data_IF_609658448796
#
_entry.id   IF_609658448796
#
_cell.length_a   1.000
_cell.length_b   1.000
_cell.length_c   1.000
_cell.angle_alpha   90.00
_cell.angle_beta   90.00
_cell.angle_gamma   90.00
#
_symmetry.space_group_name_H-M   'P 1'
#
loop_
_entity.id
_entity.type
_entity.pdbx_description
1 polymer ?
#
# COMPACT_ATOMS: atom_id res chain seq x y z
N UNK A 1 20.12 -5.40 0.60
CA UNK A 1 19.60 -6.07 -0.49
C UNK A 1 18.13 -5.28 -1.26
N UNK A 2 17.71 -5.14 -2.42
CA UNK A 2 16.54 -4.63 -2.73
C UNK A 2 15.78 -5.98 -3.25
N UNK A 3 13.97 -5.38 -3.75
CA UNK A 3 13.26 -6.30 -4.20
C UNK A 3 13.84 -6.99 -5.42
N UNK A 4 14.56 -6.11 -6.25
CA UNK A 4 14.81 -6.74 -7.17
C UNK A 4 16.38 -7.49 -7.58
N UNK A 5 16.65 -7.34 -6.57
CA UNK A 5 18.29 -7.89 -6.16
C UNK A 5 17.52 -9.48 -5.39
N UNK A 6 16.36 -9.47 -4.81
CA UNK A 6 16.17 -10.64 -4.34
C UNK A 6 15.20 -11.44 -5.17
N UNK A 7 14.69 -10.78 -6.11
CA UNK A 7 13.89 -11.44 -7.24
C UNK A 7 15.21 -12.30 -8.25
N UNK A 8 16.42 -11.72 -8.52
CA UNK A 8 17.46 -11.98 -9.20
C UNK A 8 17.75 -13.45 -8.40
N UNK A 9 18.02 -13.30 -7.56
CA UNK A 9 18.69 -14.41 -6.62
C UNK A 9 17.58 -15.26 -6.62
N UNK A 10 16.40 -15.53 -6.99
CA UNK A 10 15.25 -16.28 -6.32
C UNK A 10 15.43 -17.32 -8.16
N UNK A 11 15.65 -16.61 -9.04
CA UNK A 11 16.09 -16.55 -10.59
C UNK A 11 16.86 -17.23 -10.87
N UNK A 12 18.32 -17.19 -10.08
CA UNK A 12 19.71 -17.82 -9.97
C UNK A 12 19.68 -18.88 -9.09
N UNK A 13 18.60 -19.11 -8.73
CA UNK A 13 18.54 -20.32 -7.41
C UNK A 13 17.65 -21.76 -7.66
N UNK A 14 16.30 -20.98 -8.43
CA UNK A 14 15.58 -21.86 -8.75
C UNK A 14 15.96 -22.32 -10.28
N UNK A 15 16.57 -21.61 -11.12
CA UNK A 15 16.91 -22.03 -12.68
C UNK A 15 18.28 -21.50 -13.41
N UNK A 16 19.12 -21.43 -12.39
CA UNK A 16 20.39 -20.52 -12.85
C UNK A 16 20.09 -19.54 -14.04
N UNK A 17 19.59 -18.67 -14.01
CA UNK A 17 19.39 -17.60 -14.41
C UNK A 17 19.84 -15.98 -13.72
N UNK A 18 21.36 -16.05 -14.60
CA UNK A 18 21.75 -14.09 -13.74
C UNK A 18 21.31 -13.50 -14.76
N UNK A 19 19.82 -13.08 -14.23
CA UNK A 19 19.49 -11.53 -14.26
C UNK A 19 19.76 -10.44 -14.02
N UNK A 20 20.00 -9.26 -14.29
CA UNK A 20 20.22 -8.35 -13.58
C UNK A 20 19.48 -7.60 -13.02
N UNK A 21 19.53 -7.31 -11.86
CA UNK A 21 18.43 -6.68 -10.76
C UNK A 21 17.67 -5.08 -11.60
N UNK A 22 18.09 -5.11 -12.27
CA UNK A 22 18.03 -3.49 -13.33
C UNK A 22 16.79 -3.94 -14.05
N UNK A 23 17.38 -5.09 -14.27
CA UNK A 23 15.91 -5.81 -15.87
C UNK A 23 14.65 -6.20 -14.84
N UNK A 24 15.09 -5.96 -13.60
CA UNK A 24 13.66 -6.54 -12.59
C UNK A 24 12.81 -5.81 -11.95
N UNK A 25 13.63 -4.22 -12.38
CA UNK A 25 12.95 -3.13 -11.50
C UNK A 25 11.43 -2.90 -11.31
N UNK A 26 11.06 -3.44 -12.23
CA UNK A 26 9.17 -3.52 -12.57
C UNK A 26 8.49 -4.79 -11.89
N UNK A 27 9.38 -5.66 -11.78
CA UNK A 27 8.43 -7.24 -11.27
C UNK A 27 8.37 -6.83 -10.03
N UNK A 28 6.68 -7.45 -9.77
CA UNK A 28 6.16 -7.53 -8.36
C UNK A 28 5.65 -8.70 -7.56
N UNK A 29 6.23 -10.25 -8.96
CA UNK A 29 5.93 -11.73 -8.37
C UNK A 29 6.66 -12.04 -9.86
N UNK A 30 6.87 -13.58 -9.23
CA UNK A 30 7.56 -14.48 -10.11
C UNK A 30 6.86 -16.30 -9.72
N UNK A 31 6.54 -16.48 -11.08
CA UNK A 31 5.74 -18.03 -10.36
C UNK A 31 7.24 -18.67 -11.17
N UNK A 32 7.23 -19.90 -10.59
CA UNK A 32 8.27 -21.01 -10.85
C UNK A 32 7.91 -22.06 -10.43
N UNK A 33 7.81 -23.07 -11.04
CA UNK A 33 6.76 -24.69 -11.13
C UNK A 33 5.64 -23.98 -10.53
N UNK A 34 5.65 -24.52 -8.97
CA UNK A 34 4.87 -24.42 -7.95
C UNK A 34 4.70 -23.18 -6.59
N UNK A 35 5.50 -22.26 -6.96
CA UNK A 35 5.83 -21.46 -6.33
C UNK A 35 5.73 -20.20 -6.77
N UNK A 36 5.19 -19.22 -5.66
CA UNK A 36 4.86 -18.00 -6.24
C UNK A 36 5.83 -17.10 -5.51
N UNK A 37 6.75 -16.11 -5.85
CA UNK A 37 7.84 -15.28 -5.06
C UNK A 37 7.05 -13.94 -5.04
N UNK A 38 6.44 -13.04 -4.35
CA UNK A 38 5.66 -12.26 -4.16
C UNK A 38 6.39 -11.10 -3.48
N UNK A 39 6.57 -9.69 -4.16
CA UNK A 39 7.01 -8.26 -3.25
C UNK A 39 5.87 -8.44 -1.95
N UNK A 40 6.52 -8.38 -0.98
CA UNK A 40 5.92 -9.12 0.86
C UNK A 40 5.32 -7.42 1.31
N UNK A 41 5.36 -6.69 0.22
CA UNK A 41 4.57 -5.04 -0.02
C UNK A 41 3.38 -5.38 -0.19
N UNK A 42 2.95 -6.50 -0.99
CA UNK A 42 1.33 -6.47 -1.79
C UNK A 42 1.07 -7.42 -0.59
N UNK A 43 1.62 -8.30 0.35
CA UNK A 43 0.91 -8.70 1.27
C UNK A 43 1.06 -8.67 2.77
N UNK A 44 1.09 -7.40 2.81
CA UNK A 44 1.16 -6.69 4.33
C UNK A 44 0.66 -5.14 4.45
N UNK A 45 0.28 -4.97 5.79
CA UNK A 45 -0.65 -3.25 6.00
C UNK A 45 0.55 -2.24 5.41
N UNK A 46 -0.01 -1.67 4.90
CA UNK A 46 1.39 -0.60 4.66
C UNK A 46 1.99 0.63 5.65
N UNK A 47 0.87 0.21 6.96
CA UNK A 47 1.76 0.97 8.24
C UNK A 47 2.79 0.12 8.96
N UNK A 48 2.78 -1.00 8.54
CA UNK A 48 4.05 -2.05 8.75
C UNK A 48 4.37 -3.05 8.07
N UNK A 49 5.59 -2.31 6.89
CA UNK A 49 6.04 -2.47 5.97
C UNK A 49 6.82 -4.10 6.46
N UNK A 50 7.16 -4.81 5.49
CA UNK A 50 7.48 -6.50 5.79
C UNK A 50 9.35 -5.92 6.19
N UNK A 51 9.37 -6.46 7.61
CA UNK A 51 10.58 -6.23 8.62
C UNK A 51 12.14 -7.18 7.84
N UNK A 52 11.83 -8.00 7.58
CA UNK A 52 13.03 -9.03 7.16
C UNK A 52 12.99 -9.52 6.11
N UNK A 53 11.65 -10.22 5.63
CA UNK A 53 12.04 -10.55 3.82
C UNK A 53 10.84 -9.50 2.67
N UNK A 54 11.46 -9.54 1.94
CA UNK A 54 11.42 -8.54 0.66
C UNK A 54 10.57 -9.95 0.02
N UNK A 55 10.59 -10.97 -0.27
CA UNK A 55 9.89 -11.64 -0.58
C UNK A 55 9.22 -12.62 0.27
N UNK A 56 7.97 -12.82 -0.55
CA UNK A 56 7.07 -14.04 0.23
C UNK A 56 6.98 -15.05 -0.36
N UNK A 57 6.90 -16.26 -0.19
CA UNK A 57 6.55 -17.47 -0.91
C UNK A 57 5.23 -17.69 -0.64
N UNK A 58 4.71 -18.19 -1.91
CA UNK A 58 3.09 -18.68 -1.49
C UNK A 58 2.95 -20.01 -2.72
N UNK A 59 2.48 -20.76 -2.52
CA UNK A 59 2.12 -22.22 -3.33
C UNK A 59 1.24 -21.82 -4.14
N UNK A 60 1.25 -21.85 -5.28
CA UNK A 60 0.59 -21.63 -6.68
C UNK A 60 1.70 -21.39 -7.40
N UNK A 61 1.09 -21.18 -8.96
CA UNK A 61 1.31 -20.86 -10.31
C UNK A 61 0.87 -20.00 -11.09
N UNK A 62 0.66 -19.44 -12.05
CA UNK A 62 0.38 -18.88 -12.71
C UNK A 62 -0.26 -19.78 -14.44
N UNK A 63 -0.16 -21.19 -13.84
CA UNK A 63 -1.01 -22.00 -14.96
C UNK A 63 -0.39 -22.31 -16.29
N UNK A 64 0.68 -21.95 -16.26
CA UNK A 64 1.84 -22.12 -17.45
C UNK A 64 3.19 -23.08 -17.37
N UNK A 65 3.36 -23.11 -17.89
CA UNK A 65 5.11 -23.59 -18.17
C UNK A 65 5.92 -22.66 -18.06
N UNK A 66 7.02 -23.05 -17.69
CA UNK A 66 7.92 -22.37 -17.57
C UNK A 66 8.23 -20.92 -16.60
N UNK A 67 9.20 -19.78 -16.31
CA UNK A 67 9.19 -19.09 -15.25
C UNK A 67 8.29 -17.58 -15.70
N UNK A 68 7.26 -17.35 -15.05
CA UNK A 68 6.72 -16.04 -15.32
C UNK A 68 7.30 -14.67 -14.16
N UNK A 69 7.90 -14.08 -15.20
CA UNK A 69 7.96 -12.58 -14.30
C UNK A 69 6.91 -11.72 -14.39
N UNK A 70 6.09 -11.75 -13.33
CA UNK A 70 4.92 -10.65 -13.14
C UNK A 70 5.23 -9.20 -13.10
N UNK A 71 4.80 -8.34 -14.41
CA UNK A 71 4.96 -6.83 -14.05
C UNK A 71 3.50 -6.68 -14.03
N UNK A 72 2.92 -5.63 -13.70
CA UNK A 72 1.96 -4.66 -13.35
C UNK A 72 1.66 -3.81 -15.31
N UNK A 73 0.11 -3.46 -15.20
CA UNK A 73 0.01 -2.77 -16.72
C UNK A 73 0.93 -1.56 -16.32
N UNK A 74 1.31 -1.14 -17.09
CA UNK A 74 1.27 0.51 -16.92
C UNK A 74 0.83 1.75 -17.09
N UNK A 75 -0.50 1.43 -17.24
CA UNK A 75 -1.17 2.35 -16.30
C UNK A 75 -2.66 1.40 -15.82
N UNK A 76 -2.30 1.09 -14.67
CA UNK A 76 -3.80 0.41 -14.21
C UNK A 76 -5.45 1.54 -14.42
N UNK A 77 -6.01 0.77 -13.71
CA UNK A 77 -7.21 1.46 -14.19
C UNK A 77 -8.12 1.87 -12.66
N UNK A 78 -8.44 2.95 -12.78
CA UNK A 78 -9.72 3.17 -11.38
C UNK A 78 -10.77 3.58 -11.31
N UNK A 79 -12.45 3.26 -10.90
CA UNK A 79 -13.41 3.37 -11.15
C UNK A 79 -14.01 4.58 -11.22
N UNK A 80 -14.70 4.33 -12.51
CA UNK A 80 -15.25 6.56 -12.32
C UNK A 80 -16.74 5.95 -11.98
N UNK A 81 -16.76 7.07 -11.17
CA UNK A 81 -18.10 7.66 -10.53
C UNK A 81 -18.87 8.02 -11.68
N UNK A 82 -19.64 7.01 -12.53
CA UNK A 82 -20.92 7.25 -13.48
C UNK A 82 -22.25 7.30 -12.94
N UNK A 83 -22.87 7.90 -14.27
CA UNK A 83 -24.38 8.77 -13.50
C UNK A 83 -25.50 7.18 -13.29
N UNK A 84 -24.74 6.82 -13.87
CA UNK A 84 -25.67 5.25 -14.51
C UNK A 84 -26.06 4.35 -13.39
N UNK A 85 -25.17 4.79 -11.91
CA UNK A 85 -25.11 4.10 -10.50
C UNK A 85 -25.05 5.10 -9.64
N UNK A 86 -25.73 5.03 -8.85
CA UNK A 86 -26.38 5.77 -7.78
C UNK A 86 -25.24 5.73 -6.27
N UNK A 87 -24.05 6.48 -6.46
CA UNK A 87 -23.07 5.70 -5.51
C UNK A 87 -23.60 7.28 -4.21
N UNK A 88 -23.70 6.16 -3.16
CA UNK A 88 -23.94 7.07 -1.50
C UNK A 88 -22.58 7.65 -1.00
N UNK A 89 -22.74 8.68 -1.48
CA UNK A 89 -21.51 9.65 -1.07
C UNK A 89 -22.58 10.65 0.20
N UNK A 90 -21.75 10.48 1.72
CA UNK A 90 -22.61 11.11 2.69
C UNK A 90 -21.40 12.82 3.15
N UNK A 91 -20.03 11.68 3.05
CA UNK A 91 -19.19 12.71 3.78
C UNK A 91 -19.60 13.09 5.34
N UNK A 92 -20.39 12.22 6.31
CA UNK A 92 -20.36 12.26 7.14
C UNK A 92 -19.34 12.75 8.24
N UNK A 93 -19.64 13.51 9.62
CA UNK A 93 -18.24 14.31 10.39
C UNK A 93 -18.22 12.60 10.79
N UNK A 94 -16.98 12.77 11.04
CA UNK A 94 -16.56 11.69 12.17
C UNK A 94 -17.00 11.25 13.19
N UNK A 95 -17.44 10.38 14.02
CA UNK A 95 -18.05 10.34 15.55
C UNK A 95 -16.80 10.38 16.58
N UNK A 96 -15.50 9.60 16.08
CA UNK A 96 -13.97 9.35 16.44
C UNK A 96 -14.18 8.06 16.92
N UNK A 97 -15.71 6.93 16.39
CA UNK A 97 -15.33 6.02 16.38
C UNK A 97 -14.38 4.71 15.14
N UNK A 98 -13.45 4.26 16.39
CA UNK A 98 -13.17 2.87 14.75
C UNK A 98 -13.74 2.04 14.75
N UNK A 99 -13.70 1.79 13.05
CA UNK A 99 -14.29 0.54 12.40
C UNK A 99 -13.91 0.09 11.36
N UNK A 100 -13.91 -1.30 10.51
CA UNK A 100 -13.98 -1.24 9.27
C UNK A 100 -15.48 -1.97 8.33
N UNK A 101 -15.36 -0.47 7.75
CA UNK A 101 -16.79 -0.14 6.58
C UNK A 101 -16.25 -0.78 5.42
N UNK A 102 -15.29 -1.42 5.32
CA UNK A 102 -14.59 -2.19 3.89
C UNK A 102 -14.34 -3.86 3.77
N UNK A 103 -15.42 -4.63 4.89
CA UNK A 103 -15.22 -6.18 5.25
C UNK A 103 -15.53 -6.75 3.80
N UNK A 104 -15.87 -6.20 2.82
CA UNK A 104 -16.18 -6.70 1.78
C UNK A 104 -15.04 -6.35 0.89
N UNK A 105 -14.30 -6.09 0.98
CA UNK A 105 -13.02 -6.09 0.01
C UNK A 105 -12.09 -6.96 -0.03
N UNK A 106 -11.32 -7.08 -1.39
CA UNK A 106 -10.76 -8.40 -1.36
C UNK A 106 -9.52 -8.35 -2.70
N UNK A 107 -8.28 -8.62 -2.91
CA UNK A 107 -7.51 -8.53 -3.34
C UNK A 107 -7.58 -9.41 -4.74
N UNK A 108 -7.12 -9.29 -5.88
CA UNK A 108 -7.21 -10.24 -7.15
C UNK A 108 -6.60 -10.07 -7.79
N UNK A 109 -5.42 -11.42 -8.13
CA UNK A 109 -4.88 -11.12 -9.32
C UNK A 109 -5.66 -11.62 -10.37
N UNK A 110 -5.19 -11.41 -11.73
CA UNK A 110 -5.65 -11.43 -13.02
C UNK A 110 -4.70 -11.43 -14.50
N UNK A 111 -4.68 -12.00 -15.29
CA UNK A 111 -3.54 -12.04 -16.32
C UNK A 111 -4.31 -11.21 -17.71
N UNK A 112 -3.60 -9.88 -18.09
CA UNK A 112 -4.25 -9.35 -19.45
C UNK A 112 -4.06 -10.41 -20.74
N UNK A 113 -3.01 -11.09 -20.30
CA UNK A 113 -2.63 -12.32 -21.47
C UNK A 113 -1.11 -11.48 -22.34
N UNK A 114 -0.70 -10.50 -22.24
CA UNK A 114 0.03 -10.06 -22.81
C UNK A 114 1.35 -10.45 -22.28
N UNK A 115 2.49 -11.24 -23.24
CA UNK A 115 3.21 -11.72 -23.08
C UNK A 115 4.64 -10.97 -23.65
N UNK A 116 5.82 -11.11 -23.01
CA UNK A 116 7.11 -10.93 -23.35
C UNK A 116 8.23 -11.93 -23.24
N UNK A 117 8.95 -12.61 -24.49
CA UNK A 117 10.17 -13.57 -23.83
C UNK A 117 11.28 -12.51 -23.13
N UNK A 118 12.19 -12.91 -22.27
CA UNK A 118 13.17 -12.42 -22.17
C UNK A 118 14.63 -13.29 -22.61
N UNK A 119 15.04 -12.93 -23.36
CA UNK A 119 16.44 -13.00 -24.17
C UNK A 119 17.33 -13.33 -23.20
N UNK A 120 17.22 -14.47 -22.80
CA UNK A 120 18.52 -14.91 -21.89
C UNK A 120 20.03 -15.09 -22.12
N UNK A 121 20.24 -14.60 -23.74
CA UNK A 121 22.03 -14.67 -24.26
C UNK A 121 22.00 -16.04 -24.26
N UNK A 122 21.53 -17.40 -24.64
CA UNK A 122 21.51 -18.24 -24.85
C UNK A 122 20.69 -19.71 -25.88
N UNK A 123 21.28 -19.80 -26.72
CA UNK A 123 20.40 -20.48 -27.46
C UNK A 123 20.95 -22.34 -27.47
N UNK A 124 19.69 -22.93 -27.83
CA UNK A 124 19.72 -24.30 -27.07
C UNK A 124 18.94 -25.12 -26.06
N UNK A 125 17.94 -24.57 -25.25
CA UNK A 125 17.87 -25.12 -23.64
C UNK A 125 16.11 -25.41 -24.43
N UNK A 126 15.52 -26.26 -24.51
CA UNK A 126 14.33 -26.78 -24.74
C UNK A 126 13.37 -26.89 -23.65
N UNK A 127 13.91 -26.64 -22.49
CA UNK A 127 12.73 -26.48 -21.15
C UNK A 127 12.90 -25.07 -20.47
N UNK A 128 13.79 -24.01 -20.76
CA UNK A 128 14.31 -23.16 -20.06
C UNK A 128 13.13 -21.59 -20.72
N UNK A 129 11.85 -21.50 -20.25
CA UNK A 129 11.30 -20.58 -20.96
C UNK A 129 11.54 -19.58 -19.67
N UNK A 130 11.67 -18.14 -20.22
CA UNK A 130 11.64 -17.30 -19.14
C UNK A 130 10.78 -16.11 -19.81
N UNK A 131 9.56 -15.40 -19.12
CA UNK A 131 9.16 -14.44 -19.87
C UNK A 131 8.39 -13.69 -18.75
N UNK A 132 8.29 -12.22 -19.21
CA UNK A 132 7.77 -11.40 -18.74
C UNK A 132 6.09 -11.61 -18.76
N UNK A 133 5.21 -11.40 -18.08
CA UNK A 133 3.51 -11.41 -18.07
C UNK A 133 2.74 -10.64 -17.70
N UNK A 134 2.13 -9.53 -18.32
CA UNK A 134 1.55 -8.78 -17.49
C UNK A 134 0.35 -9.43 -16.74
N UNK A 135 0.55 -8.46 -15.30
CA UNK A 135 -0.47 -8.79 -14.12
C UNK A 135 -0.89 -7.63 -13.52
N UNK A 136 -2.24 -7.62 -13.17
CA UNK A 136 -3.34 -6.66 -12.41
C UNK A 136 -3.71 -7.45 -11.01
N UNK A 137 -3.06 -6.57 -10.34
CA UNK A 137 -3.39 -6.54 -8.88
C UNK A 137 -5.03 -5.95 -8.83
N UNK A 138 -5.72 -6.29 -8.69
CA UNK A 138 -7.55 -5.32 -8.79
C UNK A 138 -7.78 -5.58 -7.18
N UNK A 139 -8.24 -4.37 -6.50
CA UNK A 139 -9.37 -4.42 -5.40
C UNK A 139 -10.60 -4.70 -6.20
N UNK A 140 -11.23 -5.45 -4.89
CA UNK A 140 -12.63 -6.09 -5.61
C UNK A 140 -13.58 -5.35 -4.24
N UNK A 141 -14.77 -4.91 -4.32
CA UNK A 141 -15.75 -4.77 -3.47
C UNK A 141 -16.72 -5.17 -3.51
N UNK A 142 -18.27 -6.10 -2.67
CA UNK A 142 -18.93 -6.26 -2.82
C UNK A 142 -19.39 -7.07 -4.03
N UNK A 143 -18.14 -7.65 -5.04
CA UNK A 143 -17.67 -8.69 -5.37
C UNK A 143 -17.83 -7.63 -7.15
N UNK A 144 -17.62 -6.71 -6.98
CA UNK A 144 -17.38 -5.28 -8.16
C UNK A 144 -15.73 -5.26 -8.17
N UNK A 145 -15.35 -4.75 -9.38
CA UNK A 145 -14.11 -4.19 -9.54
C UNK A 145 -14.03 -2.67 -9.13
N UNK A 146 -13.01 -2.37 -8.49
CA UNK A 146 -12.78 -0.68 -7.87
C UNK A 146 -11.65 -0.34 -8.63
N UNK A 147 -10.43 -0.27 -8.15
CA UNK A 147 -9.17 -0.16 -9.06
C UNK A 147 -8.17 -1.15 -9.12
N UNK A 148 -7.36 -1.13 -10.26
CA UNK A 148 -5.81 -1.68 -10.55
C UNK A 148 -5.04 -0.90 -9.55
N UNK A 149 -4.69 -1.37 -8.90
CA UNK A 149 -3.83 -1.55 -7.94
C UNK A 149 -1.96 -1.28 -8.22
N UNK A 150 -1.54 0.13 -8.28
CA UNK A 150 -0.03 -0.04 -8.77
C UNK A 150 0.95 0.23 -7.17
N UNK A 151 1.61 -0.89 -6.90
CA UNK A 151 2.94 -0.45 -5.40
C UNK A 151 3.95 0.12 -6.10
N UNK A 152 4.62 0.05 -7.51
CA UNK A 152 5.52 0.48 -7.92
C UNK A 152 5.56 2.12 -8.00
N UNK A 153 4.01 2.77 -8.09
CA UNK A 153 3.87 4.44 -8.19
C UNK A 153 3.81 4.64 -6.78
N UNK A 154 3.19 4.01 -5.89
CA UNK A 154 3.53 3.98 -4.56
C UNK A 154 4.88 3.94 -3.93
N UNK A 155 6.01 3.32 -4.10
CA UNK A 155 7.27 3.43 -3.97
C UNK A 155 7.84 4.47 -3.88
N UNK A 156 7.51 4.80 -5.35
CA UNK A 156 8.02 6.51 -5.90
C UNK A 156 7.65 7.34 -5.21
N UNK A 157 6.22 7.69 -5.27
CA UNK A 157 5.40 8.77 -4.57
C UNK A 157 5.53 8.61 -2.96
N UNK A 158 6.67 8.77 -2.62
CA UNK A 158 6.80 8.61 -1.18
C UNK A 158 6.80 9.71 0.05
N UNK A 159 6.64 11.00 -0.95
CA UNK A 159 5.99 12.64 -0.62
C UNK A 159 4.65 12.20 -0.01
N UNK A 160 3.91 11.60 -0.75
CA UNK A 160 2.48 11.63 -0.22
C UNK A 160 1.96 10.50 0.27
N UNK A 161 3.21 10.24 1.06
CA UNK A 161 2.77 9.07 2.32
C UNK A 161 3.23 9.51 3.62
N UNK A 162 3.06 9.74 4.62
CA UNK A 162 3.16 9.95 5.85
C UNK A 162 2.82 8.54 6.88
N UNK A 163 3.67 8.00 7.18
CA UNK A 163 3.20 6.94 8.35
C UNK A 163 3.37 7.96 10.00
N UNK A 164 2.29 7.72 10.53
CA UNK A 164 1.93 8.28 11.85
C UNK A 164 2.72 7.35 12.72
N UNK A 165 4.12 8.08 13.39
CA UNK A 165 4.61 7.35 14.60
C UNK A 165 4.02 8.55 15.99
N UNK A 166 3.42 7.63 16.52
CA UNK A 166 3.23 8.27 18.18
C UNK A 166 4.63 8.40 18.53
N UNK A 167 5.09 10.05 19.09
CA UNK A 167 5.84 10.38 19.29
C UNK A 167 5.69 11.22 20.52
N UNK A 168 6.68 10.70 21.57
CA UNK A 168 6.59 12.19 22.67
C UNK A 168 7.20 13.30 22.33
N UNK A 169 6.44 14.76 22.55
CA UNK A 169 6.43 16.15 22.70
C UNK A 169 8.03 16.49 22.91
N UNK A 170 8.55 15.98 23.78
CA UNK A 170 10.23 16.04 23.84
C UNK A 170 10.97 15.66 22.57
N UNK A 171 10.47 14.30 22.37
CA UNK A 171 11.07 13.67 20.89
C UNK A 171 10.83 14.25 20.14
N UNK A 172 9.56 14.80 19.64
CA UNK A 172 9.18 16.11 18.47
C UNK A 172 10.63 16.85 18.15
N UNK A 173 10.16 17.65 18.94
CA UNK A 173 11.70 18.73 19.04
C UNK A 173 13.13 18.85 18.56
N UNK A 174 13.51 17.53 19.24
CA UNK A 174 14.97 16.93 19.00
C UNK A 174 14.92 16.41 17.76
N UNK A 175 13.96 16.25 17.09
CA UNK A 175 13.89 15.25 15.67
C UNK A 175 14.01 16.16 14.74
N UNK A 176 13.62 17.52 14.82
CA UNK A 176 13.84 18.76 13.94
C UNK A 176 15.22 19.04 13.88
N UNK A 177 15.82 18.88 15.35
CA UNK A 177 17.58 18.96 15.12
C UNK A 177 18.84 18.33 14.18
N UNK A 178 18.07 17.62 13.64
CA UNK A 178 19.20 16.41 12.31
C UNK A 178 19.89 15.56 12.53
N UNK A 179 19.74 14.55 14.15
CA UNK A 179 20.04 13.47 14.02
C UNK A 179 18.97 12.21 14.03
N UNK A 180 18.80 11.47 13.17
CA UNK A 180 18.12 9.99 12.85
C UNK A 180 18.32 9.14 13.99
N UNK A 181 17.99 9.15 15.16
CA UNK A 181 17.82 8.21 16.00
C UNK A 181 16.92 6.90 15.73
N UNK A 182 17.31 6.28 15.12
CA UNK A 182 16.48 5.06 14.99
C UNK A 182 15.74 4.35 16.30
N UNK A 183 14.76 4.59 16.71
CA UNK A 183 13.69 4.04 17.71
C UNK A 183 13.95 2.31 17.53
N UNK A 184 14.63 1.38 17.94
CA UNK A 184 13.99 0.38 17.78
C UNK A 184 12.99 0.02 18.70
N UNK A 185 11.62 0.13 18.19
CA UNK A 185 10.46 -0.53 18.99
C UNK A 185 10.10 -1.61 18.72
N UNK A 186 10.23 -2.07 19.69
CA UNK A 186 9.49 -4.00 20.11
C UNK A 186 8.41 -3.26 21.57
N UNK A 187 6.82 -3.35 21.45
CA UNK A 187 6.26 -3.67 22.05
C UNK A 187 5.57 -2.53 22.54
N UNK A 188 4.00 -1.94 22.36
CA UNK A 188 3.71 -1.52 23.20
C UNK A 188 3.20 -0.04 22.99
N UNK A 189 2.82 0.60 22.10
CA UNK A 189 2.11 2.12 21.32
C UNK A 189 1.71 2.97 22.23
N UNK A 190 1.93 3.17 23.59
CA UNK A 190 1.25 4.10 24.03
C UNK A 190 1.91 5.70 24.57
N UNK A 191 1.27 6.50 23.79
CA UNK A 191 1.57 7.68 23.72
C UNK A 191 2.38 8.37 25.30
N UNK A 192 3.81 8.00 25.23
CA UNK A 192 3.98 8.25 27.13
C UNK A 192 4.24 9.27 27.29
N UNK A 193 3.45 10.15 27.40
CA UNK A 193 2.64 11.50 27.68
C UNK A 193 1.57 11.52 28.71
N UNK A 194 1.92 11.88 29.84
CA UNK A 194 0.74 12.05 30.53
C UNK A 194 0.12 13.46 30.27
N UNK A 195 -1.38 13.43 30.23
CA UNK A 195 -3.02 14.34 29.70
C UNK A 195 -2.92 14.10 28.20
N UNK A 196 -2.28 13.38 27.69
CA UNK A 196 -3.09 12.90 26.04
C UNK A 196 -4.22 12.00 26.08
N UNK A 197 -5.18 12.39 25.52
CA UNK A 197 -6.21 11.85 25.75
C UNK A 197 -6.28 10.88 24.12
N UNK A 198 -6.67 9.79 24.47
CA UNK A 198 -6.93 8.54 23.02
C UNK A 198 -8.10 9.02 22.20
N UNK A 199 -9.36 9.57 23.41
CA UNK A 199 -10.77 10.06 22.50
C UNK A 199 -10.30 11.26 21.40
N UNK A 200 -10.99 11.00 20.39
CA UNK A 200 -11.23 11.96 19.18
C UNK A 200 -12.27 13.14 19.47
N UNK A 201 -11.49 14.60 19.69
CA UNK A 201 -12.42 15.67 19.37
C UNK A 201 -12.16 16.14 18.45
N UNK A 202 -13.64 16.52 17.98
CA UNK A 202 -14.23 16.94 16.93
C UNK A 202 -13.56 18.17 16.51
N UNK A 203 -13.63 19.26 17.72
CA UNK A 203 -13.66 20.65 17.85
C UNK A 203 -11.97 21.01 17.33
N UNK A 204 -11.10 20.14 17.77
CA UNK A 204 -9.40 20.33 17.17
C UNK A 204 -9.10 19.76 16.44
N UNK A 205 -9.81 19.35 15.46
CA UNK A 205 -9.52 18.34 14.22
C UNK A 205 -10.21 17.67 13.12
N UNK A 206 -11.83 18.95 13.04
CA UNK A 206 -12.65 17.96 12.65
C UNK A 206 -12.91 17.30 10.91
N UNK A 207 -12.74 15.80 11.08
CA UNK A 207 -12.75 15.01 9.77
C UNK A 207 -14.02 14.29 9.09
N UNK A 208 -13.80 14.67 8.21
CA UNK A 208 -15.14 13.52 7.57
C UNK A 208 -14.56 11.99 7.56
N UNK A 209 -15.91 11.54 8.11
CA UNK A 209 -15.96 9.73 7.74
C UNK A 209 -15.74 9.36 6.26
N UNK A 210 -15.17 8.34 5.73
CA UNK A 210 -14.87 7.65 4.10
C UNK A 210 -15.29 6.16 4.21
N UNK A 211 -16.44 6.08 4.50
CA UNK A 211 -17.05 4.77 4.84
C UNK A 211 -17.73 3.43 3.34
N UNK A 212 -17.18 4.05 2.52
CA UNK A 212 -17.24 3.32 1.08
C UNK A 212 -16.02 3.96 -0.06
N UNK A 213 -15.86 2.69 -0.80
CA UNK A 213 -15.64 3.35 -1.82
C UNK A 213 -15.73 4.54 -2.94
N UNK A 214 -17.12 4.64 -3.26
CA UNK A 214 -17.13 6.08 -3.70
C UNK A 214 -16.79 7.18 -3.06
N UNK A 215 -17.11 6.94 -1.67
CA UNK A 215 -16.64 8.19 -0.72
C UNK A 215 -15.01 8.98 -1.16
N UNK A 216 -14.46 7.44 -1.11
CA UNK A 216 -12.77 7.67 -1.19
C UNK A 216 -12.44 8.26 -2.30
N UNK A 217 -13.35 7.74 -3.96
CA UNK A 217 -12.61 8.37 -4.82
C UNK A 217 -13.40 9.40 -5.60
N UNK A 218 -13.85 9.56 -4.42
CA UNK A 218 -14.43 11.64 -4.80
C UNK A 218 -13.55 12.15 -4.07
N UNK A 219 -13.31 13.73 -4.27
CA UNK A 219 -12.45 14.55 -3.45
C UNK A 219 -13.09 15.27 -2.53
N UNK A 220 -12.91 15.33 -1.10
CA UNK A 220 -13.69 15.82 -0.38
C UNK A 220 -13.54 16.94 0.02
N UNK A 221 -12.00 17.60 -0.61
CA UNK A 221 -11.64 19.00 -0.01
C UNK A 221 -11.66 19.06 1.33
N UNK A 222 -11.48 18.55 1.87
CA UNK A 222 -11.66 18.28 3.25
C UNK A 222 -10.73 16.71 4.03
N UNK A 223 -10.30 17.62 5.02
CA UNK A 223 -9.75 15.94 6.07
C UNK A 223 -10.61 15.16 6.18
N UNK A 224 -10.00 13.75 5.54
CA UNK A 224 -11.16 12.87 5.85
C UNK A 224 -10.11 11.71 6.45
N UNK A 225 -11.51 10.39 7.22
CA UNK A 225 -10.74 9.13 7.67
C UNK A 225 -11.45 8.42 6.93
N UNK A 226 -10.56 7.19 6.32
CA UNK A 226 -10.58 6.15 6.13
C UNK A 226 -10.40 4.61 6.95
N UNK A 227 -11.77 4.90 6.64
CA UNK A 227 -12.47 3.66 8.15
C UNK A 227 -12.35 1.80 7.85
N UNK A 228 -10.93 1.75 7.81
CA UNK A 228 -10.75 0.32 7.37
C UNK A 228 -9.53 -0.57 8.97
N UNK A 229 -10.14 -0.25 10.04
CA UNK A 229 -9.23 -0.80 11.22
C UNK A 229 -9.09 -2.42 11.10
N UNK A 230 -7.86 -2.65 11.13
CA UNK A 230 -7.30 -4.46 10.94
C UNK A 230 -7.72 -4.94 9.68
N UNK A 231 -8.71 -3.84 8.52
CA UNK A 231 -8.45 -4.37 6.85
C UNK A 231 -7.46 -3.99 6.68
N UNK A 232 -6.07 -4.78 6.41
CA UNK A 232 -4.98 -4.32 5.79
C UNK A 232 -5.03 -4.67 4.05
N UNK A 233 -6.15 -4.95 3.68
CA UNK A 233 -5.90 -5.29 2.29
C UNK A 233 -6.83 -4.01 1.73
N UNK A 234 -7.87 -3.48 2.68
CA UNK A 234 -8.71 -2.41 2.29
C UNK A 234 -7.68 -1.03 2.10
N UNK A 235 -6.78 -1.02 3.70
CA UNK A 235 -5.96 -0.01 3.97
C UNK A 235 -4.81 -0.19 2.92
N UNK A 236 -4.39 -0.75 2.30
CA UNK A 236 -2.98 -0.75 1.42
C UNK A 236 -3.91 -0.14 -0.22
N UNK A 237 -5.00 -1.03 -0.27
CA UNK A 237 -5.76 -0.41 -1.72
C UNK A 237 -6.02 0.68 -1.58
N UNK A 238 -6.58 1.52 -0.05
CA UNK A 238 -6.96 2.87 -0.70
C UNK A 238 -5.38 3.88 -0.13
N UNK A 239 -4.27 3.30 0.13
CA UNK A 239 -3.17 3.75 0.14
C UNK A 239 -2.78 4.26 -1.50
N UNK A 240 -2.87 3.40 -2.82
CA UNK A 240 -2.20 3.12 -3.61
C UNK A 240 -3.23 4.10 -4.37
N UNK A 241 -4.83 4.21 -4.54
CA UNK A 241 -5.90 4.78 -4.61
C UNK A 241 -5.45 6.07 -4.42
N UNK A 242 -5.56 6.48 -3.29
CA UNK A 242 -5.04 7.76 -3.36
C UNK A 242 -3.63 8.49 -3.65
N UNK A 243 -2.94 7.59 -3.58
CA UNK A 243 -1.36 8.06 -4.51
C UNK A 243 -1.42 8.70 -5.67
N UNK A 244 -2.23 7.38 -6.33
CA UNK A 244 -2.50 7.84 -7.83
C UNK A 244 -3.35 9.01 -8.14
N UNK A 245 -4.12 9.14 -6.59
CA UNK A 245 -4.83 10.35 -7.44
C UNK A 245 -4.35 11.85 -6.75
N UNK A 246 -2.94 11.14 -6.49
CA UNK A 246 -2.00 12.57 -5.83
C UNK A 246 -2.45 12.72 -4.44
N UNK A 247 -3.06 12.41 -3.72
CA UNK A 247 -3.91 13.06 -2.41
C UNK A 247 -2.87 12.75 -1.58
N UNK A 248 -2.27 13.56 -0.13
CA UNK A 248 -1.72 13.44 0.72
C UNK A 248 -2.44 12.06 2.14
N UNK A 249 -2.13 11.03 2.32
CA UNK A 249 -2.16 10.04 2.95
C UNK A 249 -1.26 10.03 4.28
N UNK A 250 -1.75 9.68 5.16
CA UNK A 250 -1.60 9.58 6.59
C UNK A 250 -2.43 7.89 7.07
N UNK A 251 -1.24 7.33 7.01
CA UNK A 251 -1.16 5.73 7.53
C UNK A 251 -1.47 6.14 9.24
N UNK A 252 -2.18 5.44 10.08
CA UNK A 252 -2.24 5.66 11.28
C UNK A 252 -2.26 3.74 11.81
N UNK A 253 -1.38 3.70 13.05
CA UNK A 253 -1.82 2.71 13.94
C UNK A 253 -2.79 2.34 14.21
N UNK A 254 -3.37 0.85 14.99
CA UNK A 254 -4.20 0.39 15.79
C UNK A 254 -4.77 1.44 16.70
N UNK A 255 -3.61 1.77 17.13
CA UNK A 255 -3.60 2.15 18.63
C UNK A 255 -3.24 3.62 18.33
N UNK A 256 -3.98 4.52 18.47
CA UNK A 256 -3.53 6.39 18.02
C UNK A 256 -4.03 7.03 18.47
N UNK A 257 -3.35 7.80 19.23
CA UNK A 257 -3.11 9.07 20.23
C UNK A 257 -3.36 9.85 18.99
N UNK A 258 -5.07 11.14 19.26
CA UNK A 258 -5.46 11.93 18.66
C UNK A 258 -4.44 12.85 18.97
N UNK A 259 -4.21 13.54 19.76
CA UNK A 259 -3.36 14.80 20.23
C UNK A 259 -2.33 14.62 19.34
N UNK A 260 -1.50 13.35 19.58
CA UNK A 260 -0.45 13.52 18.91
C UNK A 260 -0.64 13.24 17.05
N UNK A 261 -1.69 13.16 16.66
CA UNK A 261 -2.18 13.35 15.69
C UNK A 261 -2.35 15.30 15.27
N UNK A 262 -3.20 15.75 16.15
CA UNK A 262 -3.13 17.37 16.23
C UNK A 262 -1.99 17.54 15.92
N UNK A 263 -1.21 17.70 16.98
CA UNK A 263 0.50 18.02 17.04
C UNK A 263 0.86 17.89 15.72
N UNK A 264 0.56 16.86 14.92
CA UNK A 264 1.40 16.75 13.53
C UNK A 264 0.71 17.60 12.30
N UNK A 265 -0.65 18.10 12.68
CA UNK A 265 -1.34 19.13 11.37
C UNK A 265 -0.78 20.25 12.23
N UNK A 266 -0.92 20.81 13.06
CA UNK A 266 -0.32 22.12 13.67
C UNK A 266 0.66 22.35 13.03
N UNK A 267 1.64 21.44 12.94
CA UNK A 267 3.08 21.98 12.75
C UNK A 267 3.85 21.59 11.22
N UNK A 268 2.57 20.55 10.73
CA UNK A 268 2.56 21.07 9.15
C UNK A 268 2.05 21.88 8.34
N UNK A 269 2.81 22.85 8.43
CA UNK A 269 2.54 24.65 8.08
C UNK A 269 2.26 24.55 6.74
N UNK A 270 2.92 23.34 5.99
CA UNK A 270 2.59 23.26 4.28
C UNK A 270 1.77 22.44 3.54
N UNK A 271 0.54 22.70 4.26
CA UNK A 271 -0.29 21.69 4.11
C UNK A 271 -1.73 22.12 4.04
N UNK A 272 -1.92 23.20 2.56
CA UNK A 272 -3.05 23.59 1.62
C UNK A 272 -4.11 22.31 1.40
N UNK A 273 -3.36 21.24 1.40
CA UNK A 273 -4.47 20.07 0.38
C UNK A 273 -4.56 19.15 1.64
N UNK A 274 -6.18 18.46 1.27
CA UNK A 274 -6.07 17.97 2.46
C UNK A 274 -5.82 16.51 2.86
N UNK A 275 -5.91 15.99 4.14
CA UNK A 275 -5.24 14.70 4.22
C UNK A 275 -5.99 13.30 3.75
N UNK A 276 -5.80 12.55 3.78
CA UNK A 276 -6.66 10.95 3.76
C UNK A 276 -5.96 10.10 5.09
N UNK A 277 -6.58 10.04 6.31
CA UNK A 277 -6.11 9.60 7.46
C UNK A 277 -6.37 8.16 7.10
N UNK A 278 -5.66 6.96 7.59
CA UNK A 278 -5.70 5.54 6.88
C UNK A 278 -5.64 4.66 7.77
N UNK A 279 -6.76 4.37 8.84
CA UNK A 279 -7.07 4.17 10.25
C UNK A 279 -7.22 2.41 10.10
#
# INVERSE_FOLDING_TARGET
MSIAQSFSCALLFENSYDISPKQLKNVIAMSSGNSLFIDASLLCDPISPPERTKLKHVVGNVGKPGIALLVPPIEPNIMTLGIERWHLINFNAWDGQTRDSFTDSSLHIWFTGFRQEVDIGHSGGQDKELYILESVVALHAKAEWIADLDIMKCAESFSLIHRHTQVSPTTWLTLKSGKPQVARSTSSFNCGEEGHRSDYQQQKGPLVAVENWSELLTDTQKNCIFLAKGNWQARLAAMMICVRMKRKVCLLPNDVCWDCVNLFKSHSHDLEDPIVYIH
#
